data_IF_287638042276
#
_entry.id   IF_287638042276
#
_cell.length_a   1.000
_cell.length_b   1.000
_cell.length_c   1.000
_cell.angle_alpha   90.00
_cell.angle_beta   90.00
_cell.angle_gamma   90.00
#
_symmetry.space_group_name_H-M   'P 1'
#
loop_
_entity.id
_entity.type
_entity.pdbx_description
1 polymer ?
#
# COMPACT_ATOMS: atom_id res chain seq x y z
N UNK A 1 -23.63 -5.00 -3.18
CA UNK A 1 -22.15 -4.68 -3.54
C UNK A 1 -21.41 -5.60 -3.40
N UNK A 2 -20.35 -5.50 -4.98
CA UNK A 2 -18.95 -6.04 -4.34
C UNK A 2 -18.28 -5.96 -3.29
N UNK A 3 -17.29 -6.91 -2.84
CA UNK A 3 -16.56 -7.35 -1.89
C UNK A 3 -15.37 -6.52 -2.47
N UNK A 4 -14.47 -5.85 -1.65
CA UNK A 4 -13.40 -4.86 -2.04
C UNK A 4 -12.32 -5.99 -1.44
N UNK A 5 -11.36 -6.26 -2.57
CA UNK A 5 -10.80 -7.32 -1.97
C UNK A 5 -9.05 -6.99 -2.41
N UNK A 6 -8.13 -7.11 -1.84
CA UNK A 6 -6.99 -6.55 -1.35
C UNK A 6 -5.14 -7.46 -1.38
N UNK A 7 -4.63 -7.41 -2.04
CA UNK A 7 -3.32 -8.62 -2.01
C UNK A 7 -2.31 -8.24 -1.59
N UNK A 8 -1.56 -8.81 -0.84
CA UNK A 8 -0.26 -8.68 -0.47
C UNK A 8 0.74 -10.02 -0.77
N UNK A 9 1.68 -10.35 -1.87
CA UNK A 9 1.67 -11.72 -2.31
C UNK A 9 2.52 -11.33 -3.48
N UNK A 10 2.21 -12.57 -4.48
CA UNK A 10 2.96 -12.61 -5.51
C UNK A 10 2.25 -11.81 -7.29
N UNK A 11 3.10 -11.58 -7.93
CA UNK A 11 1.99 -10.98 -9.07
C UNK A 11 1.57 -13.00 -9.84
N UNK A 12 2.31 -13.68 -9.80
CA UNK A 12 1.63 -14.96 -10.33
C UNK A 12 0.45 -15.19 -9.61
N UNK A 13 0.11 -14.97 -8.48
CA UNK A 13 -1.08 -15.23 -7.51
C UNK A 13 -1.90 -14.06 -7.68
N UNK A 14 -1.90 -13.20 -8.16
CA UNK A 14 -2.70 -11.93 -8.52
C UNK A 14 -3.75 -12.23 -9.72
N UNK A 15 -3.15 -12.99 -10.49
CA UNK A 15 -4.02 -13.83 -11.74
C UNK A 15 -5.08 -14.08 -11.73
N UNK A 16 -5.80 -14.82 -10.79
CA UNK A 16 -7.33 -15.18 -10.22
C UNK A 16 -8.14 -14.57 -10.33
N UNK A 17 -7.53 -13.05 -9.50
CA UNK A 17 -8.51 -12.18 -9.18
C UNK A 17 -8.27 -10.63 -9.98
N UNK A 18 -7.35 -10.81 -11.48
CA UNK A 18 -7.23 -10.29 -12.51
C UNK A 18 -8.80 -10.39 -13.36
N UNK A 19 -9.38 -11.64 -12.93
CA UNK A 19 -10.26 -11.98 -13.48
C UNK A 19 -10.91 -12.10 -14.86
N UNK A 20 -9.80 -12.54 -15.43
CA UNK A 20 -9.83 -12.93 -17.01
C UNK A 20 -10.07 -14.19 -17.03
N UNK A 21 -9.32 -15.30 -16.15
CA UNK A 21 -9.20 -16.56 -16.19
C UNK A 21 -10.75 -16.95 -15.28
N UNK A 22 -11.66 -16.25 -14.93
CA UNK A 22 -12.65 -16.59 -13.96
C UNK A 22 -13.20 -15.78 -13.82
N UNK A 23 -14.31 -14.87 -15.00
CA UNK A 23 -14.97 -13.72 -15.10
C UNK A 23 -16.10 -13.40 -13.93
N UNK A 24 -16.85 -14.80 -13.51
CA UNK A 24 -17.63 -14.50 -12.36
C UNK A 24 -17.44 -14.36 -11.31
N UNK A 25 -16.05 -13.54 -10.90
CA UNK A 25 -15.54 -13.56 -9.59
C UNK A 25 -15.41 -11.84 -9.89
N UNK A 26 -15.58 -11.00 -11.10
CA UNK A 26 -15.66 -9.86 -11.14
C UNK A 26 -16.96 -9.16 -11.14
N UNK A 27 -18.45 -10.14 -11.01
CA UNK A 27 -19.39 -9.74 -10.35
C UNK A 27 -19.66 -9.54 -8.81
N UNK A 28 -18.71 -9.88 -8.34
CA UNK A 28 -18.39 -10.07 -6.88
C UNK A 28 -17.96 -9.60 -5.97
N UNK A 29 -16.50 -9.42 -6.88
CA UNK A 29 -15.48 -8.65 -5.68
C UNK A 29 -14.70 -7.57 -6.69
N UNK A 30 -14.63 -7.22 -6.13
CA UNK A 30 -13.40 -5.74 -6.94
C UNK A 30 -12.08 -5.58 -6.33
N UNK A 31 -10.96 -5.77 -6.91
CA UNK A 31 -9.71 -5.82 -6.73
C UNK A 31 -9.22 -4.29 -6.24
N UNK A 32 -9.11 -4.13 -4.86
CA UNK A 32 -9.00 -2.52 -4.76
C UNK A 32 -7.47 -2.29 -4.32
N UNK A 33 -6.71 -2.73 -3.80
CA UNK A 33 -4.95 -2.89 -3.85
C UNK A 33 -4.21 -4.20 -3.95
N UNK A 34 -2.95 -3.86 -4.45
CA UNK A 34 -2.16 -5.05 -4.66
C UNK A 34 -0.55 -4.66 -4.03
N UNK A 35 0.11 -5.33 -3.39
CA UNK A 35 1.37 -5.08 -3.41
C UNK A 35 1.92 -6.03 -3.34
N UNK A 36 2.64 -6.32 -4.25
CA UNK A 36 3.28 -7.46 -5.07
C UNK A 36 4.72 -7.77 -4.64
N UNK A 37 5.18 -8.87 -4.29
CA UNK A 37 6.60 -9.38 -4.38
C UNK A 37 7.53 -8.43 -3.45
N UNK A 38 7.24 -8.36 -2.21
CA UNK A 38 7.35 -7.60 -0.79
C UNK A 38 7.23 -8.46 0.13
N UNK A 39 7.96 -9.21 1.22
CA UNK A 39 8.06 -9.87 1.99
C UNK A 39 7.56 -9.54 3.42
N UNK A 40 6.96 -10.32 3.98
CA UNK A 40 6.17 -9.73 4.58
C UNK A 40 7.19 -9.19 6.36
N UNK A 41 8.55 -9.83 6.28
CA UNK A 41 9.29 -9.11 7.36
C UNK A 41 9.75 -7.39 6.72
N UNK A 42 10.02 -7.45 5.08
CA UNK A 42 10.17 -6.01 4.89
C UNK A 42 8.72 -4.93 4.81
N UNK A 43 7.75 -5.72 4.60
CA UNK A 43 6.73 -4.95 4.78
C UNK A 43 6.23 -4.10 6.43
N UNK A 44 6.93 -4.56 7.59
CA UNK A 44 6.39 -4.57 8.86
C UNK A 44 7.88 -4.04 9.37
N UNK A 45 8.80 -4.07 8.65
CA UNK A 45 9.61 -3.20 8.80
C UNK A 45 10.18 -1.42 8.84
N UNK A 46 10.82 -0.85 9.57
CA UNK A 46 10.77 0.45 9.41
C UNK A 46 11.14 1.16 7.95
N UNK A 47 11.05 2.46 7.86
CA UNK A 47 11.40 3.06 6.77
C UNK A 47 12.98 3.31 6.59
N UNK A 48 13.48 2.74 5.58
CA UNK A 48 14.96 3.55 5.11
C UNK A 48 15.17 4.75 4.60
N UNK A 49 16.59 5.36 5.34
CA UNK A 49 16.69 6.84 4.46
C UNK A 49 17.42 6.12 3.11
N UNK A 50 17.20 7.12 2.16
CA UNK A 50 17.68 7.12 1.06
C UNK A 50 17.94 8.69 0.18
N UNK A 51 18.47 8.27 -0.59
CA UNK A 51 18.55 9.78 -2.14
C UNK A 51 17.52 9.76 -2.56
N UNK A 52 16.54 10.17 -2.97
CA UNK A 52 14.63 10.10 -4.06
C UNK A 52 15.57 11.04 -4.97
N UNK A 53 16.77 11.65 -5.09
CA UNK A 53 17.08 12.00 -6.68
C UNK A 53 17.65 10.38 -7.66
N UNK A 54 18.63 10.33 -6.75
CA UNK A 54 19.27 8.67 -7.16
C UNK A 54 18.43 8.01 -7.02
N UNK A 55 17.35 7.43 -6.91
CA UNK A 55 16.20 6.35 -7.06
C UNK A 55 15.57 6.73 -8.10
N UNK A 56 15.27 8.28 -7.93
CA UNK A 56 14.78 8.28 -9.64
C UNK A 56 15.40 8.57 -10.86
N UNK A 57 16.56 8.62 -10.44
CA UNK A 57 17.92 8.28 -11.74
C UNK A 57 17.60 7.18 -12.43
N UNK A 58 17.03 5.87 -11.69
CA UNK A 58 16.78 4.27 -12.00
C UNK A 58 16.22 4.82 -13.78
N UNK A 59 16.31 3.70 -14.46
CA UNK A 59 15.96 3.69 -15.85
C UNK A 59 14.36 2.93 -15.75
N UNK A 60 14.29 1.90 -14.88
CA UNK A 60 12.98 1.14 -14.80
C UNK A 60 12.01 1.91 -13.93
N UNK A 61 11.15 2.03 -13.96
CA UNK A 61 10.26 3.28 -13.57
C UNK A 61 9.19 2.25 -12.61
N UNK A 62 9.23 1.19 -12.94
CA UNK A 62 8.33 -0.38 -12.17
C UNK A 62 9.55 -0.58 -11.16
N UNK A 63 10.47 -0.98 -11.45
CA UNK A 63 11.53 -1.54 -10.24
C UNK A 63 11.38 0.23 -9.59
N UNK A 64 11.95 1.05 -9.70
CA UNK A 64 11.79 2.33 -9.09
C UNK A 64 10.42 2.80 -8.02
N UNK A 65 9.01 2.08 -8.45
CA UNK A 65 8.21 2.26 -7.80
C UNK A 65 8.51 0.99 -6.99
N UNK A 66 8.42 -0.17 -7.04
CA UNK A 66 8.81 -1.02 -6.12
C UNK A 66 9.81 -0.95 -4.91
N UNK A 67 11.23 -0.25 -5.64
CA UNK A 67 11.89 0.26 -4.22
C UNK A 67 11.13 1.43 -3.65
N UNK A 68 10.61 2.44 -4.35
CA UNK A 68 10.06 3.58 -3.60
C UNK A 68 9.66 2.88 -2.66
N UNK A 69 8.19 1.82 -2.36
CA UNK A 69 7.43 1.24 -1.13
C UNK A 69 8.63 0.40 -0.89
N UNK A 70 9.38 -0.14 -1.11
CA UNK A 70 10.25 -0.95 -0.19
C UNK A 70 10.92 0.22 0.86
N UNK A 71 11.77 1.43 0.44
CA UNK A 71 12.10 2.52 1.40
C UNK A 71 11.28 3.14 2.16
N UNK A 72 9.45 3.44 1.51
CA UNK A 72 9.19 4.17 2.29
C UNK A 72 8.37 3.42 3.03
N UNK A 73 7.80 1.90 3.04
CA UNK A 73 7.43 1.20 3.71
C UNK A 73 5.75 1.41 3.80
N UNK A 74 5.15 1.95 3.03
CA UNK A 74 3.69 2.28 2.53
C UNK A 74 2.60 1.28 2.65
N UNK A 75 3.13 0.27 2.63
CA UNK A 75 2.24 -1.02 2.20
C UNK A 75 0.94 -0.97 3.62
N UNK A 76 0.99 -0.81 4.89
CA UNK A 76 0.21 -0.79 5.80
C UNK A 76 -0.71 0.61 5.66
N UNK A 77 -0.37 1.57 5.13
CA UNK A 77 -0.94 3.10 4.44
C UNK A 77 -1.90 2.80 3.42
N UNK A 78 -1.63 1.89 2.29
CA UNK A 78 -2.47 1.65 1.34
C UNK A 78 -3.63 0.73 1.57
N UNK A 79 -3.57 -0.41 2.80
CA UNK A 79 -4.68 -1.23 3.09
C UNK A 79 -5.65 -0.22 3.82
N UNK A 80 -5.57 0.31 4.60
CA UNK A 80 -6.37 1.15 5.80
C UNK A 80 -6.91 1.94 4.28
N UNK A 81 -6.13 2.88 3.66
CA UNK A 81 -6.92 3.83 2.57
C UNK A 81 -7.39 3.18 1.27
N UNK A 82 -7.42 1.67 1.55
CA UNK A 82 -8.34 1.13 0.30
C UNK A 82 -9.12 0.57 1.32
N UNK A 83 -9.32 0.13 2.56
CA UNK A 83 -9.94 -0.60 3.19
C UNK A 83 -10.88 -1.69 2.61
N UNK A 84 -10.17 -2.74 2.55
CA UNK A 84 -10.54 -4.03 1.74
C UNK A 84 -11.83 -4.69 2.89
N UNK A 85 -12.60 -5.33 2.28
CA UNK A 85 -13.30 -6.34 2.84
C UNK A 85 -12.72 -7.66 3.21
N UNK A 86 -11.83 -8.07 2.26
CA UNK A 86 -11.34 -9.00 2.39
C UNK A 86 -9.24 -8.80 2.06
N UNK A 87 -8.98 -9.36 3.00
CA UNK A 87 -7.41 -9.69 2.23
C UNK A 87 -6.44 -10.88 2.57
N UNK A 88 -5.75 -10.64 0.98
CA UNK A 88 -5.07 -12.39 0.31
C UNK A 88 -3.39 -12.17 0.87
N UNK A 89 -2.98 -12.92 1.46
CA UNK A 89 -1.55 -13.13 1.80
C UNK A 89 -1.35 -14.43 1.11
N UNK A 90 -0.42 -14.39 0.35
CA UNK A 90 1.08 -15.32 0.23
C UNK A 90 2.30 -15.12 0.27
N UNK A 91 3.23 -16.23 1.09
CA UNK A 91 4.24 -15.84 1.06
C UNK A 91 5.07 -16.19 0.43
N UNK A 92 5.34 -16.14 -0.63
CA UNK A 92 6.15 -16.23 -2.25
C UNK A 92 7.63 -15.33 -1.58
N UNK A 93 7.37 -14.26 -1.81
CA UNK A 93 8.16 -13.40 -1.67
C UNK A 93 9.82 -13.57 -0.40
N UNK A 94 8.69 -14.26 0.85
CA UNK A 94 9.19 -15.19 1.77
C UNK A 94 10.07 -15.89 1.39
N UNK A 95 9.38 -16.76 1.04
CA UNK A 95 10.02 -18.43 0.81
C UNK A 95 11.36 -18.31 -0.67
N UNK A 96 10.78 -17.45 -2.06
CA UNK A 96 11.89 -16.94 -3.11
C UNK A 96 12.82 -16.20 -2.62
N UNK A 97 12.53 -15.01 -1.93
CA UNK A 97 13.85 -14.05 -2.17
C UNK A 97 14.30 -14.68 -0.46
N UNK A 98 13.58 -13.82 0.60
CA UNK A 98 14.17 -13.80 2.01
C UNK A 98 14.72 -11.89 2.01
N UNK A 99 14.83 -11.64 2.84
CA UNK A 99 15.28 -10.38 3.38
C UNK A 99 16.89 -10.14 3.58
N UNK A 100 17.03 -8.90 3.12
CA UNK A 100 18.17 -7.84 3.27
C UNK A 100 18.15 -7.03 4.63
N UNK A 101 19.18 -7.30 5.70
CA UNK A 101 19.56 -6.49 6.87
C UNK A 101 20.02 -5.34 7.09
N UNK A 102 19.46 -4.29 6.44
CA UNK A 102 20.53 -2.72 6.51
C UNK A 102 21.75 -2.75 7.60
N UNK A 103 22.24 -1.98 8.11
CA UNK A 103 23.48 -1.61 8.85
C UNK A 103 22.45 -0.86 10.20
N UNK A 104 21.08 -0.72 9.90
CA UNK A 104 20.53 0.66 11.08
C UNK A 104 19.56 -0.51 11.44
N UNK A 105 19.43 -2.23 10.93
CA UNK A 105 18.29 -2.96 11.52
C UNK A 105 17.16 -2.94 11.07
N UNK A 106 17.10 -2.16 9.50
CA UNK A 106 15.69 -2.53 8.84
C UNK A 106 16.06 -3.28 8.00
N UNK A 107 14.93 -4.32 7.37
CA UNK A 107 14.99 -4.91 6.06
C UNK A 107 14.18 -4.85 5.16
N UNK A 108 14.74 -5.14 4.07
CA UNK A 108 14.59 -5.11 2.49
C UNK A 108 14.48 -6.48 1.62
N UNK A 109 12.75 -6.39 1.08
CA UNK A 109 12.97 -8.12 0.23
C UNK A 109 14.57 -8.07 -0.91
N UNK A 110 14.73 -9.48 -0.48
CA UNK A 110 16.16 -9.58 -1.14
C UNK A 110 16.15 -9.69 -2.64
N UNK A 111 15.44 -8.74 -3.34
CA UNK A 111 15.00 -9.45 -4.81
C UNK A 111 16.40 -8.62 -5.62
N UNK A 112 16.47 -9.49 -6.48
CA UNK A 112 17.75 -9.17 -7.01
C UNK A 112 17.73 -8.20 -8.12
N UNK A 113 16.41 -7.68 -8.90
CA UNK A 113 15.78 -6.74 -9.59
C UNK A 113 16.31 -5.63 -9.11
N UNK A 114 16.22 -5.34 -7.77
CA UNK A 114 16.86 -3.78 -7.20
C UNK A 114 17.80 -3.37 -7.36
N UNK A 115 19.32 -4.34 -7.59
CA UNK A 115 20.11 -3.86 -8.04
C UNK A 115 20.46 -3.11 -8.96
N UNK A 116 19.54 -3.46 -10.47
CA UNK A 116 19.53 -2.15 -11.50
C UNK A 116 19.37 -0.81 -10.73
N UNK A 117 18.65 -0.78 -9.84
CA UNK A 117 18.84 0.78 -9.50
C UNK A 117 19.71 1.45 -8.73
N UNK A 118 20.56 2.48 -9.40
CA UNK A 118 21.82 3.12 -8.30
C UNK A 118 21.66 3.39 -6.90
N UNK A 119 20.13 4.04 -6.31
CA UNK A 119 19.83 4.00 -5.56
C UNK A 119 20.09 3.01 -4.17
N UNK A 120 19.87 1.67 -4.72
CA UNK A 120 20.11 0.20 -3.87
C UNK A 120 21.82 -0.23 -3.75
N UNK A 121 22.54 0.18 -4.23
CA UNK A 121 23.83 0.17 -4.42
C UNK A 121 24.47 1.07 -2.77
N UNK A 122 23.43 1.90 -2.81
CA UNK A 122 23.80 3.29 -1.85
C UNK A 122 23.23 2.57 -0.49
N UNK A 123 22.63 1.59 -0.14
CA UNK A 123 22.10 0.97 0.64
C UNK A 123 22.90 -0.09 1.72
N UNK A 124 23.61 0.08 2.45
CA UNK A 124 24.39 -0.25 3.44
C UNK A 124 23.76 -1.59 3.88
N UNK A 125 24.30 -2.76 3.76
CA UNK A 125 23.88 -4.10 4.03
C UNK A 125 24.89 -4.39 5.16
N UNK A 126 23.96 -5.00 6.27
CA UNK A 126 24.85 -5.86 7.28
C UNK A 126 24.54 -7.23 7.31
N UNK A 127 23.42 -7.81 6.68
CA UNK A 127 23.45 -9.20 6.73
C UNK A 127 22.34 -9.86 5.61
N UNK A 128 21.88 -11.04 5.06
CA UNK A 128 20.87 -11.60 4.89
C UNK A 128 20.19 -13.08 5.22
N UNK A 129 19.15 -12.94 5.33
CA UNK A 129 18.54 -14.05 5.79
C UNK A 129 17.55 -14.75 4.69
N UNK A 130 17.63 -15.80 4.59
CA UNK A 130 17.32 -16.83 3.06
C UNK A 130 16.37 -17.92 4.12
N UNK A 131 15.34 -18.42 3.64
CA UNK A 131 14.68 -19.41 4.33
C UNK A 131 15.38 -20.96 3.93
N UNK A 132 15.96 -20.46 2.71
CA UNK A 132 16.95 -22.08 2.39
C UNK A 132 17.89 -22.42 2.64
N UNK A 133 18.45 -21.23 3.07
CA UNK A 133 19.82 -21.43 4.10
C UNK A 133 19.83 -21.61 5.83
N UNK A 134 19.01 -20.73 6.13
CA UNK A 134 19.00 -20.10 7.55
C UNK A 134 17.55 -20.17 8.47
N UNK A 135 16.41 -21.29 7.89
CA UNK A 135 15.36 -21.82 8.46
C UNK A 135 15.08 -21.07 9.48
N UNK A 136 15.72 -21.50 10.78
CA UNK A 136 15.29 -21.13 12.17
C UNK A 136 15.55 -19.74 12.38
N UNK A 137 17.02 -18.88 11.77
CA UNK A 137 16.88 -17.47 12.47
C UNK A 137 15.50 -16.78 11.23
N UNK A 138 15.62 -17.16 10.10
CA UNK A 138 14.74 -16.67 8.90
C UNK A 138 13.04 -16.87 9.81
N UNK A 139 12.58 -17.60 10.16
CA UNK A 139 11.27 -18.03 10.58
C UNK A 139 10.96 -17.59 11.88
N UNK A 140 11.93 -17.12 13.00
CA UNK A 140 12.04 -16.31 14.20
C UNK A 140 11.41 -15.07 13.30
N UNK A 141 12.61 -14.45 12.98
CA UNK A 141 11.96 -13.02 12.47
C UNK A 141 10.74 -12.87 11.79
N UNK A 142 10.49 -13.70 10.84
CA UNK A 142 8.96 -13.75 10.15
C UNK A 142 8.03 -13.88 10.91
N UNK A 143 7.86 -14.99 11.75
CA UNK A 143 6.49 -14.94 13.05
C UNK A 143 6.55 -13.96 13.48
N UNK A 144 7.65 -12.80 14.21
CA UNK A 144 7.79 -11.47 14.44
C UNK A 144 6.64 -10.52 14.12
N UNK A 145 7.10 -10.68 12.47
CA UNK A 145 6.46 -9.63 11.53
C UNK A 145 4.88 -10.44 11.16
N UNK A 146 4.64 -11.05 11.27
CA UNK A 146 3.50 -11.78 11.45
C UNK A 146 2.75 -11.36 12.68
N UNK A 147 3.23 -11.59 13.99
CA UNK A 147 2.37 -11.17 14.94
C UNK A 147 1.85 -9.49 14.97
N UNK A 148 3.35 -9.07 14.37
CA UNK A 148 3.05 -7.09 14.11
C UNK A 148 1.84 -6.83 13.01
N UNK A 149 1.81 -7.93 12.05
CA UNK A 149 0.57 -7.56 11.03
C UNK A 149 -0.57 -8.08 11.33
N UNK A 150 -0.60 -9.13 12.41
CA UNK A 150 -1.94 -9.47 12.63
C UNK A 150 -2.51 -8.83 13.81
N UNK A 151 -1.58 -7.89 14.90
CA UNK A 151 -2.04 -6.89 15.93
C UNK A 151 -2.54 -5.44 14.70
N UNK A 152 -1.73 -5.38 13.86
CA UNK A 152 -1.92 -4.59 13.03
C UNK A 152 -3.50 -4.47 12.29
N UNK A 153 -3.72 -5.85 11.71
CA UNK A 153 -4.92 -5.76 11.41
C UNK A 153 -5.98 -5.86 12.11
N UNK A 154 -6.29 -6.35 13.57
CA UNK A 154 -7.25 -6.03 14.44
C UNK A 154 -7.44 -5.00 14.74
N UNK A 155 -6.21 -4.16 15.12
CA UNK A 155 -6.03 -2.52 15.78
C UNK A 155 -6.88 -1.55 14.47
N UNK A 156 -6.46 -1.68 13.48
CA UNK A 156 -6.95 -0.94 12.49
C UNK A 156 -7.97 -1.43 10.91
N UNK A 157 -8.12 -2.57 11.42
CA UNK A 157 -8.84 -3.22 10.30
C UNK A 157 -9.81 -4.40 10.34
N UNK A 158 -10.42 -4.16 12.07
CA UNK A 158 -10.61 -5.54 12.64
C UNK A 158 -11.80 -5.94 11.89
N UNK A 159 -12.61 -5.59 10.54
CA UNK A 159 -13.28 -5.83 9.93
C UNK A 159 -13.34 -6.83 8.56
N UNK A 160 -11.51 -6.57 8.39
CA UNK A 160 -11.11 -7.07 7.06
C UNK A 160 -10.65 -8.67 7.13
N UNK A 161 -11.63 -9.07 6.33
CA UNK A 161 -11.06 -10.91 6.61
C UNK A 161 -10.06 -10.89 6.08
N UNK A 162 -8.56 -12.06 6.53
CA UNK A 162 -7.29 -12.26 6.68
C UNK A 162 -7.83 -13.70 5.55
N UNK A 163 -6.94 -13.67 4.67
CA UNK A 163 -7.20 -15.00 4.23
C UNK A 163 -5.85 -15.46 3.32
N UNK A 164 -4.97 -16.51 3.81
CA UNK A 164 -3.77 -17.13 3.02
C UNK A 164 -4.08 -17.88 1.65
N UNK A 165 -3.33 -17.90 0.63
CA UNK A 165 -3.39 -18.51 -0.65
C UNK A 165 -2.40 -19.65 -0.04
N UNK A 166 -3.09 -20.93 -0.63
CA UNK A 166 -2.05 -21.67 0.27
C UNK A 166 -1.09 -22.53 -0.74
N UNK A 167 -0.98 -21.72 -2.04
CA UNK A 167 -0.58 -21.96 -3.36
C UNK A 167 1.00 -22.68 -3.29
N UNK A 168 1.71 -23.45 -4.19
CA UNK A 168 2.74 -24.10 -4.10
C UNK A 168 3.16 -23.73 -5.46
N UNK A 169 4.61 -24.24 -5.49
CA UNK A 169 5.51 -24.16 -6.82
C UNK A 169 5.14 -25.35 -7.50
N UNK A 170 4.70 -25.67 -8.64
CA UNK A 170 4.58 -26.59 -9.52
C UNK A 170 5.78 -27.77 -9.82
N UNK A 171 5.39 -28.92 -8.99
CA UNK A 171 6.43 -29.74 -9.44
C UNK A 171 6.19 -30.99 -10.77
N UNK A 172 5.10 -30.66 -11.45
CA UNK A 172 4.42 -31.58 -12.76
C UNK A 172 4.28 -30.68 -13.23
N UNK A 173 3.77 -30.58 -14.84
CA UNK A 173 3.76 -30.31 -15.78
C UNK A 173 3.44 -30.50 -17.41
N UNK A 174 3.14 -29.95 -18.02
CA UNK A 174 3.16 -30.41 -19.68
C UNK A 174 3.75 -29.75 -20.09
N UNK A 175 4.92 -29.44 -21.31
CA UNK A 175 5.07 -29.31 -22.33
C UNK A 175 4.83 -28.84 -23.36
N UNK A 176 5.24 -28.00 -24.22
CA UNK A 176 4.39 -27.15 -25.55
C UNK A 176 4.08 -28.65 -26.47
N UNK A 177 4.79 -29.28 -26.46
CA UNK A 177 5.01 -30.28 -27.17
C UNK A 177 3.76 -31.56 -26.60
N UNK A 178 2.77 -31.68 -25.74
CA UNK A 178 2.32 -32.38 -24.87
C UNK A 178 2.60 -33.02 -23.91
N UNK A 179 4.40 -33.36 -24.07
CA UNK A 179 4.86 -34.52 -23.14
C UNK A 179 4.88 -33.94 -21.90
N UNK A 180 4.60 -34.63 -20.82
CA UNK A 180 4.43 -34.94 -19.47
C UNK A 180 5.64 -34.50 -18.65
N UNK A 181 5.68 -33.76 -18.11
CA UNK A 181 7.38 -33.58 -17.31
C UNK A 181 7.39 -33.49 -15.77
N UNK A 182 7.54 -33.98 -15.07
CA UNK A 182 7.87 -33.79 -13.25
C UNK A 182 9.32 -33.71 -13.73
N UNK A 183 9.50 -32.52 -12.46
CA UNK A 183 10.90 -31.86 -11.80
C UNK A 183 11.17 -32.90 -10.60
N UNK A 184 11.34 -33.95 -11.08
CA UNK A 184 11.70 -34.70 -10.01
C UNK A 184 13.31 -34.53 -9.30
N UNK A 185 13.29 -34.30 -8.09
CA UNK A 185 14.74 -34.11 -7.79
C UNK A 185 15.61 -32.98 -8.16
N UNK A 186 14.40 -31.79 -7.83
CA UNK A 186 14.88 -30.61 -7.48
C UNK A 186 14.64 -30.32 -6.16
N UNK A 187 16.16 -30.78 -5.11
CA UNK A 187 15.93 -30.50 -3.53
C UNK A 187 15.24 -28.79 -3.25
N UNK A 188 15.52 -27.73 -4.09
CA UNK A 188 15.51 -26.62 -3.84
C UNK A 188 14.07 -26.17 -3.77
N UNK A 189 13.54 -26.90 -4.66
CA UNK A 189 11.94 -26.76 -5.37
C UNK A 189 10.99 -27.40 -3.98
N UNK A 190 11.69 -27.98 -3.68
CA UNK A 190 10.49 -29.53 -2.79
C UNK A 190 11.31 -28.44 -1.35
N UNK A 191 11.99 -28.57 -1.08
CA UNK A 191 12.15 -27.37 -0.23
C UNK A 191 11.73 -25.87 0.04
N UNK A 192 11.47 -25.19 -1.02
CA UNK A 192 10.93 -24.26 -0.82
C UNK A 192 9.25 -24.36 -0.50
N UNK A 193 8.59 -25.43 -1.20
CA UNK A 193 7.40 -25.96 -1.02
C UNK A 193 7.14 -26.55 0.65
N UNK A 194 7.97 -27.25 1.22
CA UNK A 194 8.11 -27.57 2.62
C UNK A 194 8.28 -26.25 3.64
N UNK A 195 9.00 -25.01 3.09
CA UNK A 195 8.93 -23.89 3.73
C UNK A 195 7.79 -23.38 3.72
N UNK A 196 6.99 -22.34 2.59
CA UNK A 196 6.06 -22.06 2.60
C UNK A 196 4.87 -23.31 3.40
N UNK A 197 4.83 -24.50 3.33
CA UNK A 197 4.26 -25.10 4.00
C UNK A 197 4.10 -25.17 5.46
N UNK A 198 5.34 -24.66 6.30
CA UNK A 198 5.56 -24.52 7.54
C UNK A 198 5.39 -22.64 7.59
N UNK A 199 5.44 -21.94 7.05
CA UNK A 199 4.69 -20.66 7.21
C UNK A 199 3.34 -20.51 6.77
N UNK A 200 2.28 -21.25 6.20
CA UNK A 200 1.19 -21.23 6.26
C UNK A 200 0.51 -22.07 7.44
N UNK A 201 1.23 -22.98 7.69
CA UNK A 201 0.86 -23.72 9.00
C UNK A 201 1.26 -22.54 10.07
N UNK A 202 2.04 -22.43 10.28
CA UNK A 202 2.44 -21.53 11.54
C UNK A 202 1.36 -20.12 11.52
N UNK A 203 0.73 -19.67 10.25
CA UNK A 203 -0.12 -18.59 10.38
C UNK A 203 -1.56 -19.19 11.03
N UNK A 204 -2.09 -20.44 9.57
CA UNK A 204 -3.70 -20.85 10.03
C UNK A 204 -3.56 -21.56 11.89
N UNK A 205 -2.43 -21.97 12.58
CA UNK A 205 -2.65 -22.95 13.77
C UNK A 205 -2.55 -21.45 14.71
N UNK A 206 -1.86 -20.78 14.52
CA UNK A 206 -1.38 -19.15 16.01
C UNK A 206 -2.68 -18.38 15.50
N UNK A 207 -2.98 -18.10 14.12
CA UNK A 207 -4.00 -16.99 14.20
C UNK A 207 -5.79 -17.39 13.63
N UNK A 208 -5.98 -18.84 13.31
CA UNK A 208 -6.97 -19.11 12.55
C UNK A 208 -7.41 -18.32 11.41
N UNK A 209 -6.01 -18.18 10.74
CA UNK A 209 -6.82 -17.77 9.29
C UNK A 209 -7.05 -19.26 8.20
N UNK A 210 -7.84 -18.34 7.67
CA UNK A 210 -8.31 -19.62 6.74
C UNK A 210 -7.41 -19.92 5.42
N UNK A 211 -7.52 -20.82 5.03
CA UNK A 211 -6.78 -21.05 3.69
C UNK A 211 -7.47 -21.31 2.45
N UNK A 212 -7.14 -21.06 1.14
CA UNK A 212 -7.46 -21.21 0.13
C UNK A 212 -6.34 -22.30 -0.63
N UNK A 213 -7.05 -23.70 -0.58
CA UNK A 213 -6.58 -24.57 -0.77
C UNK A 213 -5.56 -25.03 -1.76
N UNK A 214 -4.32 -25.85 -1.96
CA UNK A 214 -3.74 -25.79 -3.45
C UNK A 214 -4.41 -26.71 -4.26
N UNK A 215 -5.02 -27.07 -5.29
CA UNK A 215 -5.78 -28.10 -5.73
C UNK A 215 -4.94 -28.93 -6.91
N UNK A 216 -3.37 -28.33 -7.47
CA UNK A 216 -2.96 -28.70 -8.22
C UNK A 216 -1.40 -28.24 -8.21
N UNK A 217 -0.34 -29.42 -8.23
CA UNK A 217 0.55 -29.35 -8.33
C UNK A 217 1.31 -29.07 -9.99
N UNK A 218 0.57 -28.84 -10.72
CA UNK A 218 0.97 -28.88 -12.20
C UNK A 218 0.70 -27.68 -13.01
N UNK A 219 1.59 -27.43 -13.61
CA UNK A 219 2.06 -26.15 -14.51
C UNK A 219 1.82 -26.53 -15.88
N UNK A 220 1.59 -25.65 -17.24
CA UNK A 220 1.04 -25.52 -18.18
C UNK A 220 1.85 -25.05 -19.54
N UNK A 221 2.73 -24.28 -18.73
CA UNK A 221 3.97 -22.95 -19.89
C UNK A 221 5.08 -23.81 -19.28
N UNK A 222 5.68 -24.21 -20.52
CA UNK A 222 7.19 -23.31 -20.56
C UNK A 222 7.84 -22.46 -20.78
N UNK A 223 8.77 -22.50 -19.88
CA UNK A 223 9.98 -21.41 -19.98
C UNK A 223 11.57 -22.27 -20.48
N UNK A 224 12.20 -22.09 -22.06
CA UNK A 224 13.35 -21.83 -22.06
C UNK A 224 13.68 -23.34 -21.75
N UNK A 225 12.44 -24.75 -22.10
CA UNK A 225 12.88 -25.59 -22.14
C UNK A 225 12.52 -26.95 -21.03
N UNK A 226 12.12 -25.65 -19.85
CA UNK A 226 11.54 -26.54 -18.57
C UNK A 226 9.93 -25.96 -18.37
N UNK A 227 9.35 -26.26 -17.34
CA UNK A 227 8.47 -25.96 -16.85
C UNK A 227 8.25 -25.04 -16.36
N UNK A 228 7.19 -24.18 -16.35
CA UNK A 228 7.10 -22.75 -15.40
C UNK A 228 6.23 -23.17 -14.51
N UNK A 229 7.30 -23.19 -12.85
CA UNK A 229 6.71 -23.54 -11.47
C UNK A 229 5.69 -22.77 -10.89
N UNK A 230 5.18 -21.93 -11.66
CA UNK A 230 4.67 -20.85 -11.10
C UNK A 230 3.19 -20.62 -11.55
N UNK A 231 3.72 -20.94 -13.19
CA UNK A 231 2.10 -20.85 -13.84
C UNK A 231 1.47 -22.11 -13.70
N UNK A 232 0.12 -21.95 -13.62
CA UNK A 232 -0.67 -23.44 -12.77
C UNK A 232 -1.67 -23.48 -14.13
N UNK A 233 -2.18 -24.98 -14.63
CA UNK A 233 -2.94 -25.26 -15.10
C UNK A 233 -4.82 -24.07 -14.56
N UNK A 234 -5.68 -23.97 -15.64
CA UNK A 234 -6.63 -23.24 -15.54
C UNK A 234 -7.50 -24.08 -14.20
N UNK A 235 -7.44 -25.24 -14.28
CA UNK A 235 -8.18 -26.06 -13.05
C UNK A 235 -8.05 -25.30 -11.86
N UNK A 236 -6.48 -24.38 -11.56
CA UNK A 236 -6.56 -24.38 -10.67
C UNK A 236 -7.46 -22.96 -9.88
N UNK A 237 -7.23 -22.05 -11.31
CA UNK A 237 -8.23 -20.64 -10.89
C UNK A 237 -9.77 -21.36 -10.56
N UNK A 238 -10.21 -22.40 -10.99
CA UNK A 238 -11.66 -22.39 -10.86
C UNK A 238 -11.87 -22.88 -9.48
N UNK A 239 -10.95 -23.84 -9.15
CA UNK A 239 -10.69 -23.98 -7.75
C UNK A 239 -10.62 -23.27 -6.89
N UNK A 240 -9.60 -22.20 -6.88
CA UNK A 240 -8.96 -21.19 -5.67
C UNK A 240 -10.86 -20.63 -5.94
N UNK A 241 -11.26 -20.01 -6.95
CA UNK A 241 -12.62 -18.84 -7.29
C UNK A 241 -13.82 -19.45 -6.11
N UNK A 242 -14.17 -20.96 -6.22
CA UNK A 242 -14.89 -21.87 -5.57
C UNK A 242 -14.18 -21.75 -4.33
N UNK A 243 -13.40 -21.71 -3.61
CA UNK A 243 -12.70 -21.86 -2.23
C UNK A 243 -12.93 -20.65 -1.75
N UNK A 244 -12.04 -19.64 -2.05
CA UNK A 244 -12.26 -18.21 -1.97
C UNK A 244 -13.17 -17.69 -1.69
N UNK A 245 -14.50 -17.71 -2.64
CA UNK A 245 -16.09 -17.56 -2.25
C UNK A 245 -16.62 -18.03 -1.59
N UNK A 246 -16.21 -19.31 -1.01
CA UNK A 246 -16.99 -20.84 0.40
C UNK A 246 -16.06 -19.84 1.79
N UNK A 247 -14.90 -19.22 1.25
CA UNK A 247 -14.14 -18.85 2.93
C UNK A 247 -15.06 -17.30 2.86
N UNK A 248 -15.54 -16.37 1.56
CA UNK A 248 -15.66 -15.01 1.97
C UNK A 248 -17.30 -15.61 2.13
N UNK A 249 -18.03 -16.35 1.69
CA UNK A 249 -19.49 -16.29 1.76
C UNK A 249 -19.97 -17.40 2.39
N UNK A 250 -19.72 -17.76 3.95
CA UNK A 250 -19.33 -19.12 4.06
C UNK A 250 -21.13 -19.80 3.90
N UNK A 251 -22.30 -18.81 4.32
CA UNK A 251 -23.39 -18.88 4.15
C UNK A 251 -23.95 -19.32 2.97
N UNK A 252 -23.43 -19.44 1.61
CA UNK A 252 -23.90 -19.39 0.23
C UNK A 252 -23.12 -21.32 0.16
N UNK A 253 -23.77 -21.93 -0.43
CA UNK A 253 -23.29 -23.14 -0.98
C UNK A 253 -22.45 -23.21 -1.98
N UNK A 254 -21.43 -22.87 -1.92
CA UNK A 254 -20.21 -22.64 -3.36
C UNK A 254 -19.60 -23.67 -3.87
N UNK A 255 -20.21 -25.09 -4.49
CA UNK A 255 -19.81 -26.21 -5.29
C UNK A 255 -19.34 -25.90 -6.54
N UNK A 256 -19.42 -25.06 -7.04
CA UNK A 256 -18.63 -24.88 -8.51
C UNK A 256 -19.06 -23.38 -8.60
N UNK A 257 -18.24 -23.19 -10.37
CA UNK A 257 -18.24 -21.83 -10.82
C UNK A 257 -19.82 -21.09 -11.10
N UNK A 258 -20.28 -22.60 -11.06
CA UNK A 258 -21.56 -21.90 -12.05
C UNK A 258 -22.38 -21.68 -10.40
N UNK A 259 -22.54 -21.39 -9.10
CA UNK A 259 -23.03 -20.75 -8.10
C UNK A 259 -22.50 -19.51 -7.80
N UNK A 260 -20.89 -19.25 -8.46
CA UNK A 260 -20.96 -17.86 -8.45
C UNK A 260 -22.07 -17.06 -8.48
N UNK A 261 -22.36 -16.83 -9.80
CA UNK A 261 -23.50 -15.99 -10.50
C UNK A 261 -24.60 -15.93 -9.01
N UNK A 262 -25.06 -16.92 -8.29
CA UNK A 262 -26.09 -17.11 -7.42
C UNK A 262 -25.44 -16.06 -6.17
N UNK A 263 -24.57 -15.35 -5.94
CA UNK A 263 -24.09 -14.55 -4.69
C UNK A 263 -24.90 -13.42 -4.44
N UNK A 264 -25.34 -13.56 -3.65
CA UNK A 264 -26.52 -12.26 -3.32
C UNK A 264 -25.00 -10.94 -2.71
N UNK A 265 -25.18 -10.21 -3.39
CA UNK A 265 -23.68 -9.04 -2.98
C UNK A 265 -24.06 -8.11 -2.30
N UNK A 266 -25.49 -8.28 -2.05
CA UNK A 266 -26.69 -7.33 -1.22
C UNK A 266 -27.00 -7.25 0.30
N UNK A 267 -26.67 -8.40 0.33
CA UNK A 267 -26.90 -9.20 2.14
C UNK A 267 -25.97 -8.80 3.14
N UNK A 268 -24.67 -7.71 2.54
CA UNK A 268 -23.92 -7.35 3.47
C UNK A 268 -24.25 -6.00 3.74
N UNK A 269 -24.41 -5.83 4.81
CA UNK A 269 -24.56 -4.35 5.77
C UNK A 269 -23.35 -3.19 5.69
N UNK A 270 -23.08 -2.28 5.41
CA UNK A 270 -21.85 -1.75 5.09
C UNK A 270 -21.22 -2.16 6.81
N UNK A 271 -20.29 -2.79 6.72
CA UNK A 271 -19.30 -3.05 8.10
C UNK A 271 -18.72 -1.43 8.74
N UNK A 272 -19.69 -1.06 9.97
CA UNK A 272 -19.29 0.50 10.23
C UNK A 272 -17.70 -0.32 11.33
N UNK A 273 -17.05 0.37 10.42
CA UNK A 273 -15.50 -0.20 10.57
C UNK A 273 -14.95 0.72 11.52
N UNK A 274 -14.37 0.01 12.66
CA UNK A 274 -13.40 1.38 13.40
C UNK A 274 -12.10 2.04 13.10
N UNK A 275 -12.36 2.41 11.90
CA UNK A 275 -11.04 2.54 10.87
C UNK A 275 -10.27 4.41 11.06
N UNK A 276 -10.98 4.74 12.44
CA UNK A 276 -11.06 6.50 12.38
C UNK A 276 -9.79 6.61 12.96
N UNK A 277 -8.70 6.21 13.59
CA UNK A 277 -7.33 6.33 14.15
C UNK A 277 -6.84 6.64 13.57
N UNK A 278 -6.36 5.69 12.18
CA UNK A 278 -4.58 5.57 11.44
C UNK A 278 -4.94 7.14 10.68
N UNK A 279 -3.86 7.54 10.71
CA UNK A 279 -4.09 9.38 9.53
C UNK A 279 -2.77 8.57 8.39
N UNK A 280 -3.52 8.76 7.27
CA UNK A 280 -3.18 8.48 5.89
C UNK A 280 -1.98 9.30 5.59
N UNK A 281 -1.79 10.27 6.29
CA UNK A 281 -0.54 11.33 6.25
C UNK A 281 0.47 10.95 7.15
N UNK A 282 1.59 10.28 6.28
CA UNK A 282 2.85 9.74 7.08
C UNK A 282 3.49 11.15 7.66
N UNK A 283 4.46 10.83 8.66
CA UNK A 283 4.97 11.65 9.79
C UNK A 283 4.16 13.09 9.56
N UNK A 284 2.57 12.87 10.32
CA UNK A 284 1.93 14.09 10.11
C UNK A 284 2.64 15.35 10.94
N UNK A 285 3.14 15.11 11.93
CA UNK A 285 3.99 16.59 13.19
C UNK A 285 5.64 16.26 12.63
N UNK A 286 5.80 15.44 12.02
CA UNK A 286 7.36 16.92 11.39
C UNK A 286 8.58 15.90 12.23
N UNK A 287 7.98 14.74 13.56
CA UNK A 287 9.03 14.09 14.30
C UNK A 287 10.24 13.75 13.72
N UNK A 288 9.98 13.27 12.17
CA UNK A 288 10.90 12.93 11.55
C UNK A 288 11.75 13.97 10.55
N UNK A 289 11.93 15.46 11.00
CA UNK A 289 11.86 16.02 10.03
C UNK A 289 10.93 16.66 8.87
N UNK A 290 11.65 16.51 7.35
CA UNK A 290 11.00 16.51 6.04
C UNK A 290 10.93 15.14 5.52
N UNK A 291 10.96 13.76 6.54
CA UNK A 291 10.77 12.22 5.50
C UNK A 291 9.40 12.29 5.36
N UNK A 292 9.60 12.04 4.15
CA UNK A 292 7.73 11.48 3.66
C UNK A 292 7.47 12.51 3.05
N UNK A 293 7.85 14.07 3.30
CA UNK A 293 7.03 15.25 2.89
C UNK A 293 8.25 15.47 1.20
N UNK A 294 7.30 15.91 0.55
CA UNK A 294 8.14 16.01 -1.06
C UNK A 294 8.31 17.99 -1.18
N UNK A 295 9.10 18.22 -2.28
CA UNK A 295 8.21 20.32 -2.54
C UNK A 295 9.06 20.32 -3.74
N UNK A 296 8.12 20.76 -4.87
CA UNK A 296 8.53 20.87 -5.95
C UNK A 296 9.05 21.88 -6.55
N UNK A 297 10.10 22.47 -6.06
CA UNK A 297 11.15 23.11 -6.54
C UNK A 297 12.08 24.24 -5.18
N UNK A 298 12.98 23.35 -5.51
CA UNK A 298 13.89 23.74 -4.15
C UNK A 298 13.99 24.18 -2.77
N UNK A 299 13.57 23.67 -1.96
CA UNK A 299 13.74 24.23 -0.68
C UNK A 299 14.08 23.09 0.48
N UNK A 300 15.18 22.97 0.64
CA UNK A 300 15.56 21.90 2.33
C UNK A 300 14.64 22.16 3.32
N UNK A 301 14.38 21.19 4.00
CA UNK A 301 13.51 21.66 5.25
C UNK A 301 14.00 21.78 6.20
N UNK A 302 15.30 22.35 6.38
CA UNK A 302 15.83 23.37 7.21
C UNK A 302 16.74 24.00 6.16
N UNK A 303 16.24 25.06 5.52
CA UNK A 303 16.84 26.34 4.50
C UNK A 303 16.08 27.71 5.29
N UNK A 304 16.42 28.50 4.82
CA UNK A 304 16.26 30.06 4.82
C UNK A 304 14.33 30.06 5.31
N UNK A 305 13.65 29.66 4.42
CA UNK A 305 12.48 30.00 3.73
C UNK A 305 11.68 28.49 4.51
N UNK A 306 11.76 27.21 4.51
CA UNK A 306 11.19 26.36 5.37
C UNK A 306 12.04 25.59 6.72
N UNK A 307 11.58 25.71 7.48
CA UNK A 307 12.14 24.91 9.14
C UNK A 307 11.28 24.14 9.84
N UNK A 308 11.52 23.11 10.08
CA UNK A 308 10.63 22.06 10.92
C UNK A 308 11.03 22.17 12.55
N UNK A 309 10.03 22.90 13.26
CA UNK A 309 9.96 23.39 15.18
C UNK A 309 9.20 22.82 15.69
N UNK A 310 9.36 21.78 16.58
CA UNK A 310 8.22 21.23 17.67
C UNK A 310 7.20 20.35 17.02
N UNK A 311 7.19 20.16 16.03
CA UNK A 311 6.16 19.63 15.40
C UNK A 311 5.43 20.21 14.39
N UNK A 312 6.11 21.59 14.10
CA UNK A 312 5.04 22.46 12.94
C UNK A 312 5.98 22.58 12.19
N UNK A 313 5.37 22.97 10.71
CA UNK A 313 5.73 23.35 9.77
C UNK A 313 6.16 24.62 9.86
N UNK A 314 6.96 25.34 9.71
CA UNK A 314 7.26 27.05 9.26
C UNK A 314 7.59 27.18 7.85
N UNK A 315 6.98 27.91 7.49
CA UNK A 315 7.58 28.85 6.36
C UNK A 315 7.28 30.48 6.67
N UNK A 316 8.36 31.01 5.77
CA UNK A 316 8.95 32.12 6.19
C UNK A 316 9.70 33.08 4.84
N UNK A 317 8.74 33.63 4.64
CA UNK A 317 8.99 34.81 3.51
C UNK A 317 9.59 35.89 4.20
N UNK A 318 10.48 36.53 3.47
CA UNK A 318 10.53 37.54 3.70
C UNK A 318 9.50 38.95 3.18
N UNK A 319 9.33 40.02 3.52
CA UNK A 319 8.27 40.99 3.37
C UNK A 319 8.78 41.24 1.60
N UNK A 320 9.64 41.41 1.39
CA UNK A 320 10.34 42.25 -0.23
C UNK A 320 10.13 41.24 -1.19
N UNK A 321 9.56 39.97 -1.08
CA UNK A 321 9.34 38.61 -1.26
C UNK A 321 8.58 38.24 -1.41
N UNK A 322 7.42 37.95 -2.20
CA UNK A 322 6.35 36.62 -1.91
C UNK A 322 6.98 35.06 -2.45
N UNK A 323 6.86 33.86 -0.98
CA UNK A 323 7.62 33.03 -1.73
C UNK A 323 6.56 31.72 -2.28
N UNK A 324 6.61 31.05 -3.05
CA UNK A 324 5.45 29.71 -3.02
C UNK A 324 6.07 29.05 -2.81
N UNK A 325 4.75 28.03 -1.94
CA UNK A 325 5.19 26.98 -1.36
C UNK A 325 4.25 25.78 -1.50
N UNK A 326 4.42 25.05 -1.76
CA UNK A 326 3.74 23.40 -2.33
C UNK A 326 4.70 22.23 -1.56
N UNK A 327 4.11 22.13 -0.45
CA UNK A 327 4.78 20.70 0.07
C UNK A 327 3.38 19.48 0.18
N UNK A 328 4.16 18.15 -0.52
CA UNK A 328 3.35 17.56 -0.09
C UNK A 328 3.58 15.91 0.19
N UNK A 329 2.41 15.60 0.67
CA UNK A 329 2.87 13.94 1.25
C UNK A 329 3.60 12.76 0.54
N UNK A 330 3.87 12.06 1.02
CA UNK A 330 4.08 10.86 0.32
C UNK A 330 2.72 10.37 -0.40
N UNK A 331 3.00 9.66 -1.46
CA UNK A 331 1.92 8.99 -2.31
C UNK A 331 0.90 8.38 -1.81
N UNK A 332 -0.51 8.05 -1.65
CA UNK A 332 -1.53 7.46 -0.66
C UNK A 332 -2.26 7.01 -1.53
N UNK A 333 -1.94 5.49 -1.64
CA UNK A 333 -2.87 4.82 -2.50
C UNK A 333 -4.11 4.34 -1.98
N UNK A 334 -5.18 5.21 -2.02
CA UNK A 334 -6.61 5.38 -2.33
C UNK A 334 -7.90 4.48 -3.12
N UNK A 335 -6.89 4.26 -4.16
CA UNK A 335 -7.96 3.05 -5.39
C UNK A 335 -9.22 3.68 -5.84
N UNK A 336 -8.69 4.95 -5.59
CA UNK A 336 -10.33 5.83 -6.33
C UNK A 336 -10.16 6.04 -7.75
N UNK A 337 -11.57 5.79 -8.54
CA UNK A 337 -11.52 6.39 -9.78
C UNK A 337 -12.58 7.39 -10.35
N UNK A 338 -12.43 7.96 -11.33
CA UNK A 338 -13.64 8.59 -11.24
C UNK A 338 -15.19 7.82 -11.15
N UNK A 339 -15.12 7.25 -11.92
CA UNK A 339 -16.16 6.01 -11.48
C UNK A 339 -16.99 5.14 -10.03
N UNK A 340 -15.92 5.64 -8.88
CA UNK A 340 -15.87 5.09 -7.76
C UNK A 340 -14.83 6.02 -6.57
N UNK A 341 -15.28 7.39 -6.39
CA UNK A 341 -14.49 8.36 -5.84
C UNK A 341 -14.43 7.76 -4.24
N UNK A 342 -13.63 7.85 -3.73
CA UNK A 342 -13.22 7.72 -2.38
C UNK A 342 -13.17 9.39 -1.86
N UNK A 343 -14.27 9.51 -0.81
CA UNK A 343 -14.04 11.03 0.18
C UNK A 343 -13.21 10.99 1.47
N UNK A 344 -12.15 11.71 1.51
CA UNK A 344 -11.42 11.68 3.03
C UNK A 344 -11.56 13.12 3.50
N UNK A 345 -12.14 12.91 5.12
CA UNK A 345 -11.73 13.79 5.89
C UNK A 345 -10.30 14.32 5.94
N UNK A 346 -9.92 15.97 5.78
CA UNK A 346 -8.56 16.21 6.08
C UNK A 346 -8.93 17.26 7.47
N UNK A 347 -7.55 17.52 8.09
CA UNK A 347 -7.84 18.14 9.50
C UNK A 347 -6.64 18.73 9.50
N UNK A 348 -6.36 19.85 9.72
CA UNK A 348 -5.28 20.82 10.22
C UNK A 348 -5.45 21.97 10.72
N UNK A 349 -4.23 22.00 11.68
CA UNK A 349 -4.09 23.81 12.24
C UNK A 349 -3.33 24.42 11.01
N UNK A 350 -3.84 26.14 10.98
CA UNK A 350 -2.94 27.18 10.42
C UNK A 350 -2.99 28.31 11.20
N UNK A 351 -1.74 28.98 10.91
CA UNK A 351 -1.43 30.35 11.14
C UNK A 351 -0.95 30.73 10.54
N UNK A 352 -1.17 32.42 10.25
CA UNK A 352 -0.54 33.50 9.51
C UNK A 352 -0.54 34.55 10.20
N UNK A 353 0.92 35.00 10.17
CA UNK A 353 0.83 35.81 10.86
C UNK A 353 0.48 37.48 10.62
N UNK A 354 0.30 37.48 9.18
CA UNK A 354 -0.63 38.48 8.67
C UNK A 354 -1.42 37.96 7.08
N UNK A 355 -2.70 37.81 7.47
CA UNK A 355 -3.48 37.23 6.35
C UNK A 355 -3.37 38.46 5.14
N UNK A 356 -3.24 39.70 5.34
CA UNK A 356 -2.96 40.52 4.33
C UNK A 356 -1.90 40.59 3.67
N UNK A 357 -0.47 39.70 4.15
CA UNK A 357 0.27 39.05 3.11
C UNK A 357 0.19 37.87 2.08
N UNK A 358 -1.12 37.29 2.45
CA UNK A 358 -0.92 36.04 1.43
C UNK A 358 -1.77 36.51 -0.15
N UNK A 359 -1.35 36.04 -0.94
CA UNK A 359 -1.51 37.08 -2.61
C UNK A 359 -2.65 36.19 -2.87
N UNK A 360 -3.72 37.32 -3.35
CA UNK A 360 -5.28 36.85 -3.42
C UNK A 360 -5.59 36.15 -4.68
N UNK A 361 -4.52 35.56 -5.60
CA UNK A 361 -4.42 33.99 -6.64
C UNK A 361 -4.24 33.08 -6.26
N UNK A 362 -3.64 32.82 -5.30
CA UNK A 362 -2.65 32.13 -4.44
C UNK A 362 -3.23 31.80 -2.96
N UNK A 363 -4.16 32.16 -2.60
CA UNK A 363 -4.60 31.92 -0.87
C UNK A 363 -4.96 30.67 -0.47
N UNK A 364 -5.05 29.88 -1.05
CA UNK A 364 -5.50 28.96 -0.61
C UNK A 364 -4.35 28.17 -0.16
N UNK A 365 -4.37 27.39 1.34
CA UNK A 365 -3.80 27.25 2.40
C UNK A 365 -3.42 26.24 2.19
N UNK A 366 -4.05 25.08 1.58
CA UNK A 366 -3.65 23.67 1.18
C UNK A 366 -4.18 22.99 0.07
N UNK A 367 -3.58 21.88 -0.48
CA UNK A 367 -3.85 21.28 -1.94
C UNK A 367 -4.07 19.75 -1.55
N UNK A 368 -4.55 18.96 -2.58
CA UNK A 368 -4.81 17.90 -2.66
C UNK A 368 -4.38 17.79 -4.67
N UNK A 369 -3.72 16.33 -4.55
CA UNK A 369 -3.44 16.57 -5.71
C UNK A 369 -3.26 14.47 -6.49
N UNK A 370 -4.28 14.38 -7.29
CA UNK A 370 -4.76 12.64 -7.70
C UNK A 370 -3.49 12.72 -8.75
N UNK A 371 -3.20 11.36 -8.94
CA UNK A 371 -2.09 11.09 -9.49
C UNK A 371 -2.73 9.99 -10.35
N UNK A 372 -2.01 9.20 -11.22
CA UNK A 372 -2.48 7.93 -11.97
C UNK A 372 -1.02 7.13 -11.28
N UNK A 373 -0.13 7.68 -11.21
CA UNK A 373 1.33 6.59 -10.88
C UNK A 373 2.15 7.43 -9.48
N UNK A 374 2.31 6.21 -8.35
CA UNK A 374 2.87 6.62 -7.15
C UNK A 374 3.87 7.52 -7.58
N UNK A 375 4.75 7.40 -8.32
CA UNK A 375 6.32 8.24 -8.36
C UNK A 375 5.95 9.38 -9.52
N UNK A 376 4.80 9.78 -9.67
CA UNK A 376 4.21 11.62 -10.03
C UNK A 376 4.26 12.30 -8.80
N UNK A 377 4.73 13.75 -8.99
CA UNK A 377 4.84 14.35 -8.16
C UNK A 377 4.49 16.03 -8.36
N UNK A 378 4.80 16.22 -9.90
CA UNK A 378 4.42 17.58 -10.21
C UNK A 378 3.10 18.13 -10.41
N UNK A 379 3.09 18.89 -10.89
CA UNK A 379 1.78 19.79 -11.18
C UNK A 379 1.27 19.74 -12.64
N UNK A 380 2.50 19.45 -13.14
CA UNK A 380 2.01 19.00 -15.10
C UNK A 380 1.14 17.61 -15.07
N UNK A 381 1.97 16.58 -14.14
CA UNK A 381 1.15 14.98 -13.97
C UNK A 381 0.41 15.02 -12.97
N UNK A 382 -0.42 15.79 -12.37
CA UNK A 382 -1.33 15.45 -11.29
C UNK A 382 -2.65 15.70 -12.34
N UNK A 383 -3.66 14.82 -12.60
CA UNK A 383 -4.48 14.70 -13.52
C UNK A 383 -6.37 15.19 -12.27
N UNK A 384 -6.12 15.05 -11.12
CA UNK A 384 -6.77 16.09 -10.14
C UNK A 384 -6.36 17.07 -9.20
N UNK A 385 -6.99 17.96 -9.31
CA UNK A 385 -6.09 19.18 -8.56
C UNK A 385 -7.57 19.87 -7.45
N UNK A 386 -7.50 19.07 -6.17
CA UNK A 386 -8.47 20.16 -5.23
C UNK A 386 -7.99 21.28 -4.39
N UNK A 387 -8.08 22.02 -4.24
CA UNK A 387 -7.48 23.60 -3.27
C UNK A 387 -8.59 23.16 -2.33
N UNK A 388 -8.47 23.40 -1.33
CA UNK A 388 -8.92 23.90 0.09
C UNK A 388 -9.46 24.95 -0.03
N UNK A 389 -10.47 25.57 0.21
CA UNK A 389 -10.88 27.06 0.86
C UNK A 389 -9.80 28.17 0.64
N UNK A 390 -10.06 29.13 0.43
CA UNK A 390 -8.93 30.30 0.16
C UNK A 390 -9.14 31.20 1.79
N UNK A 391 -7.60 31.18 2.06
CA UNK A 391 -7.21 31.54 3.50
C UNK A 391 -8.31 32.89 3.45
N UNK A 392 -8.61 34.00 3.06
CA UNK A 392 -9.28 34.82 3.21
C UNK A 392 -10.97 34.07 3.62
N UNK A 393 -11.35 33.38 2.97
CA UNK A 393 -12.84 32.94 2.62
C UNK A 393 -13.34 31.84 4.52
N UNK A 394 -11.68 31.46 5.01
CA UNK A 394 -11.62 31.03 5.66
C UNK A 394 -11.92 31.70 6.97
N UNK A 395 -11.91 32.47 7.22
CA UNK A 395 -12.17 33.64 8.64
C UNK A 395 -10.92 33.65 8.91
N UNK A 396 -9.81 33.80 8.85
CA UNK A 396 -8.55 32.89 9.69
C UNK A 396 -7.99 34.91 10.15
N UNK A 397 -7.70 34.72 11.11
CA UNK A 397 -7.07 35.79 12.25
C UNK A 397 -5.81 35.64 12.31
N UNK A 398 -4.96 37.29 11.59
CA UNK A 398 -3.63 37.40 12.11
C UNK A 398 -3.08 36.91 13.45
N UNK A 399 -2.13 36.58 13.59
CA UNK A 399 -1.73 35.74 14.60
C UNK A 399 -2.35 35.01 15.31
N UNK A 400 -3.06 34.25 14.86
CA UNK A 400 -4.16 33.24 15.51
C UNK A 400 -4.17 31.99 14.78
N UNK A 401 -3.83 30.49 15.61
CA UNK A 401 -4.28 29.37 14.90
C UNK A 401 -6.32 28.81 14.56
N UNK A 402 -5.66 28.61 13.54
CA UNK A 402 -6.96 28.06 13.02
C UNK A 402 -7.12 26.75 12.97
N UNK A 403 -7.80 26.05 13.65
CA UNK A 403 -8.34 24.37 12.84
C UNK A 403 -9.42 24.51 11.76
N UNK A 404 -8.78 24.07 10.96
CA UNK A 404 -9.78 23.49 9.58
C UNK A 404 -10.02 22.24 9.87
N UNK A 405 -11.35 21.44 8.87
CA UNK A 405 -11.80 20.40 8.71
C UNK A 405 -12.66 20.25 6.90
N UNK A 406 -11.99 19.68 6.20
CA UNK A 406 -12.53 19.56 5.37
C UNK A 406 -12.86 18.12 4.48
N UNK A 407 -13.95 17.71 3.91
CA UNK A 407 -13.88 17.09 2.71
C UNK A 407 -12.98 16.61 1.61
N UNK A 408 -12.45 15.56 1.13
CA UNK A 408 -12.05 15.97 0.14
C UNK A 408 -12.45 14.83 -0.76
N UNK A 409 -12.81 14.95 -1.78
CA UNK A 409 -13.18 13.87 -2.90
C UNK A 409 -11.93 13.50 -3.74
N UNK A 410 -11.75 12.40 -3.88
CA UNK A 410 -10.35 12.13 -5.04
C UNK A 410 -10.88 10.99 -6.21
N UNK A 411 -10.20 11.23 -7.04
CA UNK A 411 -10.59 10.11 -8.26
C UNK A 411 -9.60 9.76 -8.91
N UNK A 412 -8.76 9.73 -8.46
CA UNK A 412 -7.27 8.90 -8.97
C UNK A 412 -6.66 8.50 -8.02
N UNK A 413 -6.01 7.19 -8.27
CA UNK A 413 -5.68 6.13 -7.36
C UNK A 413 -4.76 6.77 -6.27
N UNK A 414 -3.61 7.42 -6.78
CA UNK A 414 -2.70 8.39 -5.58
C UNK A 414 -3.46 9.62 -5.49
N UNK A 415 -3.24 9.48 -3.95
CA UNK A 415 -3.06 11.11 -3.27
C UNK A 415 -2.15 11.68 -3.05
N UNK A 416 -2.04 12.71 -2.95
CA UNK A 416 -1.18 13.79 -2.24
C UNK A 416 -1.46 14.83 -1.63
N UNK A 417 -1.37 15.26 -0.37
CA UNK A 417 -1.68 16.30 0.05
C UNK A 417 -0.70 16.87 1.08
N UNK A 418 -1.10 18.65 0.92
CA UNK A 418 0.10 18.54 1.90
C UNK A 418 -0.08 20.90 1.93
N UNK A 419 0.76 21.28 3.07
CA UNK A 419 0.63 22.56 2.74
C UNK A 419 0.85 23.44 1.30
N UNK A 420 0.00 24.02 0.83
CA UNK A 420 0.08 25.10 -0.23
C UNK A 420 -0.40 26.38 0.15
N UNK A 421 0.83 27.59 -0.27
CA UNK A 421 0.09 29.01 0.25
C UNK A 421 1.27 29.54 -0.96
N UNK A 422 0.93 31.17 -1.94
CA UNK A 422 1.95 32.15 -1.92
C UNK A 422 1.73 33.41 -0.82
N UNK A 423 2.94 33.64 -0.22
CA UNK A 423 2.72 34.70 1.02
C UNK A 423 4.25 35.29 0.72
N UNK A 424 3.69 36.54 1.52
CA UNK A 424 5.49 37.10 1.65
C UNK A 424 5.32 37.53 3.47
N UNK A 425 4.63 36.68 4.13
CA UNK A 425 4.24 36.49 5.60
C UNK A 425 4.82 35.17 6.91
N UNK A 426 4.94 34.57 7.34
CA UNK A 426 4.78 33.95 8.29
C UNK A 426 3.91 32.82 8.02
N UNK A 427 3.77 31.88 7.82
CA UNK A 427 2.82 30.74 7.51
C UNK A 427 2.71 29.46 8.43
N UNK A 428 2.57 28.89 9.35
CA UNK A 428 2.81 27.41 9.65
C UNK A 428 1.48 26.62 9.80
N UNK A 429 2.03 24.94 9.72
CA UNK A 429 0.78 24.34 9.97
C UNK A 429 1.31 23.42 10.95
N UNK A 430 0.61 22.45 11.61
CA UNK A 430 0.59 21.55 12.70
C UNK A 430 -0.63 20.63 12.67
N UNK A 431 -0.91 19.54 13.37
CA UNK A 431 -1.90 18.61 13.53
C UNK A 431 -2.53 17.95 12.26
N UNK A 432 -1.91 17.67 11.70
CA UNK A 432 -2.05 17.28 10.14
C UNK A 432 -2.95 15.99 10.06
N UNK A 433 -3.79 15.39 9.53
CA UNK A 433 -4.39 14.22 9.52
C UNK A 433 -5.34 14.28 7.98
N UNK A 434 -5.51 12.88 7.12
CA UNK A 434 -6.36 12.51 6.85
C UNK A 434 -6.42 11.28 6.49
N UNK A 435 -7.76 11.15 6.44
CA UNK A 435 -8.82 9.55 7.43
C UNK A 435 -10.08 9.58 6.67
N UNK A 436 -10.65 8.59 6.59
CA UNK A 436 -11.53 8.18 5.98
C UNK A 436 -12.59 8.81 7.14
N UNK A 437 -13.71 8.96 7.24
CA UNK A 437 -14.86 9.81 7.38
C UNK A 437 -15.34 8.97 8.73
N UNK A 438 -15.53 9.66 9.99
CA UNK A 438 -16.84 8.95 10.64
C UNK A 438 -17.81 9.03 10.52
N UNK A 439 -18.73 7.51 10.40
CA UNK A 439 -20.08 7.51 9.95
C UNK A 439 -20.70 7.10 11.60
N UNK A 440 -20.75 8.58 12.03
CA UNK A 440 -21.55 8.46 13.25
C UNK A 440 -22.91 7.37 13.19
N UNK A 441 -23.19 6.14 13.89
CA UNK A 441 -24.39 5.53 13.81
C UNK A 441 -25.34 5.39 14.72
N UNK A 442 -25.37 6.98 15.53
CA UNK A 442 -26.02 6.67 16.82
C UNK A 442 -27.33 7.84 16.89
N UNK A 443 -27.82 7.55 15.20
CA UNK A 443 -28.86 8.39 15.35
C UNK A 443 -30.09 7.81 13.67
N UNK A 444 -30.04 6.25 14.18
CA UNK A 444 -30.83 5.42 13.87
C UNK A 444 -31.74 4.54 14.85
N UNK A 445 -32.15 5.57 15.65
CA UNK A 445 -33.53 4.74 16.66
C UNK A 445 -33.91 6.31 16.76
N UNK A 446 -34.67 6.61 16.41
CA UNK A 446 -36.19 7.80 16.34
C UNK A 446 -37.43 7.19 16.03
#
# INVERSE_FOLDING_TARGET
MKKKVAILGSSHFAQPLNFEKVPELAEIYTLVTQRLEMSLIAIMSSSVTFDRELLMSGKDDEITAQLLSEYEKDVLNDIVASNPDVLILDFFSDVNYGVLQTVNGTYLTNKSEYQKNPSFEAIAIADSYRPAFEFNAYVEIWAEALDRFMTFMKTYLPETKVVINGLRFATKGFMNDGSFVQVKGNPSLEYRNKVWGALDKFATENYQIPIISCYTDRSIMEIDGSINTIALEDVYYKYFAIDFTAIVYPEHDVRSVSALSKIDTDLNQPMINNIYAWNLIRNPKFTHEGKFWVNSGQVSFNGREVEIYGGELLLSATQEKSTFFNILSAPINVCATPEDPVTLELEYEVFIEDVFGVELNQDHVFIGRGFKNKIQTTHIEASQRIYTQQAKLLNITSGKWKKIKTMLTVTEPYFRVGPYIKSNTKVKWRNLSLKHPIVDTTSKDD
#
